data_IF_006472346737
#
_entry.id   IF_006472346737
#
_cell.length_a   1.000
_cell.length_b   1.000
_cell.length_c   1.000
_cell.angle_alpha   90.00
_cell.angle_beta   90.00
_cell.angle_gamma   90.00
#
_symmetry.space_group_name_H-M   'P 1'
#
loop_
_entity.id
_entity.type
_entity.pdbx_description
1 polymer ?
#
# COMPACT_ATOMS: atom_id res chain seq x y z
N UNK A 1 15.99 -19.83 33.78
CA UNK A 1 15.18 -21.29 33.63
C UNK A 1 14.01 -20.91 33.78
N UNK A 2 13.01 -21.48 33.17
CA UNK A 2 11.38 -21.14 33.65
C UNK A 2 11.29 -22.72 33.99
N UNK A 3 11.11 -23.20 35.18
CA UNK A 3 11.04 -24.73 35.41
C UNK A 3 9.29 -25.18 35.03
N UNK A 4 8.97 -25.52 33.87
CA UNK A 4 7.66 -25.55 33.49
C UNK A 4 7.68 -27.44 33.44
N UNK A 5 6.07 -27.51 33.60
CA UNK A 5 5.81 -29.35 34.24
C UNK A 5 5.69 -29.51 32.76
N UNK A 6 6.16 -31.59 32.90
CA UNK A 6 6.21 -31.68 31.51
C UNK A 6 4.67 -31.89 31.13
N UNK A 7 4.30 -31.53 30.02
CA UNK A 7 2.79 -31.28 29.40
C UNK A 7 2.40 -30.24 29.18
N UNK A 8 2.69 -29.35 30.27
CA UNK A 8 2.22 -27.40 29.76
C UNK A 8 3.06 -27.25 28.35
N UNK A 9 4.05 -27.63 28.05
CA UNK A 9 5.12 -26.85 26.86
C UNK A 9 3.99 -26.49 25.64
N UNK A 10 3.40 -27.21 25.28
CA UNK A 10 2.27 -26.64 23.98
C UNK A 10 1.66 -25.69 24.59
N UNK A 11 1.06 -25.49 25.20
CA UNK A 11 0.08 -24.08 26.10
C UNK A 11 0.84 -23.07 26.31
N UNK A 12 1.99 -23.39 26.63
CA UNK A 12 3.33 -21.92 26.60
C UNK A 12 3.96 -21.85 25.75
N UNK A 13 4.43 -23.05 24.86
CA UNK A 13 4.84 -22.60 23.02
C UNK A 13 3.36 -21.81 22.45
N UNK A 14 2.19 -22.14 22.73
CA UNK A 14 1.65 -21.17 22.10
C UNK A 14 1.15 -20.46 22.37
N UNK A 15 1.20 -19.31 23.79
CA UNK A 15 0.77 -18.41 24.11
C UNK A 15 2.19 -17.67 24.14
N UNK A 16 3.31 -18.25 24.31
CA UNK A 16 4.81 -17.53 23.40
C UNK A 16 4.82 -16.97 22.01
N UNK A 17 4.03 -17.83 21.06
CA UNK A 17 4.18 -17.66 19.72
C UNK A 17 2.87 -16.77 19.24
N UNK A 18 1.78 -16.71 20.05
CA UNK A 18 0.67 -15.57 20.02
C UNK A 18 0.97 -14.02 20.61
N UNK A 19 1.90 -13.80 21.64
CA UNK A 19 2.69 -12.91 22.14
C UNK A 19 3.92 -12.17 21.17
N UNK A 20 4.49 -13.07 20.74
CA UNK A 20 5.18 -12.67 18.90
C UNK A 20 4.76 -12.64 18.12
N UNK A 21 3.96 -13.08 18.19
CA UNK A 21 3.21 -13.10 16.31
C UNK A 21 2.15 -11.68 16.12
N UNK A 22 1.38 -11.11 17.43
CA UNK A 22 0.48 -10.47 17.05
C UNK A 22 0.95 -8.86 16.99
N UNK A 23 1.99 -8.91 18.17
CA UNK A 23 2.80 -7.44 17.56
C UNK A 23 3.37 -7.52 16.30
N UNK A 24 3.59 -8.39 15.84
CA UNK A 24 4.20 -8.11 14.22
C UNK A 24 3.21 -7.74 13.37
N UNK A 25 1.90 -8.66 13.43
CA UNK A 25 0.82 -8.50 12.78
C UNK A 25 0.31 -7.10 12.57
N UNK A 26 0.23 -6.31 14.20
CA UNK A 26 -0.50 -5.20 14.38
C UNK A 26 0.91 -4.54 13.55
N UNK A 27 2.33 -4.43 13.90
CA UNK A 27 3.16 -3.77 13.25
C UNK A 27 3.10 -3.65 11.46
N UNK A 28 2.67 -4.29 10.58
CA UNK A 28 2.50 -4.71 9.49
C UNK A 28 1.77 -3.82 9.01
N UNK A 29 0.27 -4.09 9.44
CA UNK A 29 -0.82 -3.04 9.54
C UNK A 29 -0.51 -1.77 9.51
N UNK A 30 -0.26 -1.34 10.76
CA UNK A 30 0.08 -0.06 10.71
C UNK A 30 0.91 1.00 9.71
N UNK A 31 1.84 0.08 9.25
CA UNK A 31 2.52 -0.12 8.41
C UNK A 31 1.94 0.34 6.49
N UNK A 32 1.11 -0.48 6.50
CA UNK A 32 0.46 -0.82 5.23
C UNK A 32 -0.91 0.73 5.21
N UNK A 33 -1.42 0.91 6.33
CA UNK A 33 -1.96 2.42 6.81
C UNK A 33 -1.43 3.18 6.62
N UNK A 34 -0.10 3.97 7.52
CA UNK A 34 0.61 4.64 6.93
C UNK A 34 0.66 4.96 5.65
N UNK A 35 1.21 4.25 4.88
CA UNK A 35 1.81 4.01 3.28
C UNK A 35 0.55 4.65 2.63
N UNK A 36 -0.74 4.24 2.80
CA UNK A 36 -2.13 4.76 2.26
C UNK A 36 -1.99 5.61 2.48
N UNK A 37 -2.19 6.39 3.62
CA UNK A 37 -2.14 8.22 3.86
C UNK A 37 -1.24 8.71 3.49
N UNK A 38 0.54 8.59 2.93
CA UNK A 38 1.33 8.79 2.79
C UNK A 38 0.93 9.14 1.11
N UNK A 39 0.83 8.49 0.43
CA UNK A 39 0.42 8.02 -0.82
C UNK A 39 -0.92 8.73 -0.96
N UNK A 40 -1.76 8.94 -0.42
CA UNK A 40 -3.03 9.61 -0.45
C UNK A 40 -2.87 11.38 -0.66
N UNK A 41 -1.68 11.63 0.80
CA UNK A 41 -1.08 12.75 0.75
C UNK A 41 -0.75 13.23 -0.48
N UNK A 42 0.19 12.37 -0.98
CA UNK A 42 1.66 12.78 -2.33
C UNK A 42 0.25 13.17 -3.07
N UNK A 43 -0.65 12.51 -3.95
CA UNK A 43 -1.46 12.56 -4.66
C UNK A 43 -1.89 13.39 -4.48
N UNK A 44 -2.58 13.87 -3.52
CA UNK A 44 -3.36 15.69 -3.14
C UNK A 44 -2.33 16.51 -3.67
N UNK A 45 -1.09 16.27 -3.10
CA UNK A 45 0.08 17.48 -3.60
C UNK A 45 0.29 17.15 -5.59
N UNK A 46 0.07 16.44 -5.72
CA UNK A 46 0.30 16.44 -7.30
C UNK A 46 -1.34 16.92 -8.17
N UNK A 47 -2.35 16.64 -7.60
CA UNK A 47 -3.55 16.85 -8.12
C UNK A 47 -3.82 18.75 -8.05
N UNK A 48 -3.36 19.46 -6.81
CA UNK A 48 -3.11 20.48 -6.15
C UNK A 48 -1.91 21.39 -7.29
N UNK A 49 -1.14 20.61 -7.58
CA UNK A 49 -0.12 21.24 -8.34
C UNK A 49 -0.45 21.40 -9.84
N UNK A 50 -1.18 20.22 -10.61
CA UNK A 50 -1.90 19.75 -11.61
C UNK A 50 -2.94 21.01 -11.97
N UNK A 51 -3.89 21.72 -11.12
CA UNK A 51 -5.33 22.61 -10.97
C UNK A 51 -3.88 23.46 -11.05
N UNK A 52 -3.00 23.80 -10.23
CA UNK A 52 -2.34 25.39 -10.33
C UNK A 52 -1.64 25.81 -11.38
N UNK A 53 -1.28 24.60 -12.68
CA UNK A 53 -0.51 24.59 -14.16
C UNK A 53 -1.78 24.89 -14.66
N UNK A 54 -3.13 24.18 -14.90
CA UNK A 54 -3.81 24.05 -15.49
C UNK A 54 -4.71 25.53 -15.61
N UNK A 55 -5.08 26.25 -14.85
CA UNK A 55 -5.70 27.12 -14.48
C UNK A 55 -5.45 28.52 -14.72
N UNK A 56 -3.58 28.63 -15.38
CA UNK A 56 -2.99 29.76 -15.92
C UNK A 56 -3.20 30.30 -16.83
N UNK A 57 -4.07 31.14 -17.59
CA UNK A 57 -4.01 31.23 -19.09
C UNK A 57 -2.68 32.16 -19.43
N UNK A 58 -1.93 33.08 -19.02
CA UNK A 58 -0.41 32.79 -19.45
C UNK A 58 0.36 32.27 -18.61
N UNK A 59 1.05 31.35 -19.33
CA UNK A 59 2.45 31.29 -18.36
C UNK A 59 4.00 31.28 -19.08
N UNK A 60 4.54 32.87 -17.70
CA UNK A 60 5.54 32.56 -18.24
C UNK A 60 6.62 31.47 -17.78
N UNK A 61 8.07 32.13 -18.20
CA UNK A 61 9.26 30.65 -18.11
C UNK A 61 9.05 31.17 -16.39
N UNK A 62 9.49 31.87 -15.83
CA UNK A 62 9.71 32.15 -14.55
C UNK A 62 8.39 30.69 -13.25
N UNK A 63 7.50 31.48 -13.73
CA UNK A 63 6.05 30.57 -13.32
C UNK A 63 6.25 29.07 -13.67
N UNK A 64 6.20 28.54 -14.92
CA UNK A 64 7.32 26.98 -14.91
C UNK A 64 8.19 26.75 -14.47
N UNK A 65 9.24 27.37 -14.09
CA UNK A 65 10.46 26.75 -13.66
C UNK A 65 10.15 26.66 -12.20
N UNK A 66 9.39 27.65 -11.46
CA UNK A 66 8.62 27.21 -10.38
C UNK A 66 7.81 25.83 -10.19
N UNK A 67 6.79 26.08 -10.88
CA UNK A 67 6.32 24.73 -11.11
C UNK A 67 7.14 23.53 -11.12
N UNK A 68 7.75 23.46 -11.70
CA UNK A 68 8.99 22.23 -12.42
C UNK A 68 9.61 22.23 -10.74
N UNK A 69 10.36 23.00 -9.93
CA UNK A 69 10.81 22.95 -8.69
C UNK A 69 10.51 22.09 -7.81
N UNK A 70 8.76 22.46 -7.78
CA UNK A 70 8.29 21.83 -6.95
C UNK A 70 7.22 20.77 -7.29
N UNK A 71 7.33 20.21 -8.26
CA UNK A 71 7.66 18.88 -8.52
C UNK A 71 8.47 17.84 -8.52
N UNK A 72 9.89 18.45 -8.93
CA UNK A 72 10.62 17.92 -8.63
C UNK A 72 10.86 17.39 -7.02
N UNK A 73 10.63 18.35 -6.18
CA UNK A 73 10.84 18.06 -4.87
C UNK A 73 10.09 17.00 -4.42
N UNK A 74 8.29 17.05 -4.34
CA UNK A 74 7.64 15.91 -4.51
C UNK A 74 8.05 14.72 -4.99
N UNK A 75 8.58 15.08 -6.55
CA UNK A 75 9.00 13.64 -6.78
C UNK A 75 10.17 12.77 -5.72
N UNK A 76 10.63 13.57 -5.59
CA UNK A 76 12.05 13.51 -4.54
C UNK A 76 11.66 13.07 -3.08
N UNK A 77 10.81 13.33 -2.93
CA UNK A 77 10.22 12.48 -1.30
C UNK A 77 9.45 11.76 -2.05
N UNK A 78 8.65 11.43 -2.95
CA UNK A 78 7.52 10.14 -3.24
C UNK A 78 8.87 8.67 -3.63
N UNK A 79 10.10 8.83 -3.72
CA UNK A 79 10.92 8.08 -4.21
C UNK A 79 11.80 7.46 -2.78
N UNK A 80 11.47 8.73 -2.05
CA UNK A 80 12.41 8.48 -0.68
C UNK A 80 11.50 7.57 -0.08
N UNK A 81 10.11 8.05 -0.43
CA UNK A 81 9.31 7.00 0.66
C UNK A 81 9.10 5.34 -0.32
N UNK A 82 9.26 5.60 -1.56
CA UNK A 82 9.49 4.44 -1.99
C UNK A 82 10.70 3.50 -1.80
N UNK A 83 11.61 4.19 -1.32
CA UNK A 83 13.15 3.39 -0.75
C UNK A 83 12.45 3.17 0.14
N UNK A 84 12.31 3.71 1.90
CA UNK A 84 12.09 3.18 2.79
C UNK A 84 10.56 2.24 2.81
N UNK A 85 9.80 2.47 2.41
CA UNK A 85 8.67 1.60 2.68
C UNK A 85 8.64 -0.11 1.14
N UNK A 86 9.68 0.40 0.20
CA UNK A 86 9.69 -1.00 -0.14
C UNK A 86 9.56 -2.61 0.09
N UNK A 87 10.62 -2.64 1.46
CA UNK A 87 10.43 -3.72 2.15
C UNK A 87 9.65 -3.85 3.00
N UNK A 88 8.79 -2.89 3.91
CA UNK A 88 7.38 -3.29 4.26
C UNK A 88 6.63 -3.71 3.31
N UNK A 89 6.66 -2.95 2.09
CA UNK A 89 5.41 -3.07 0.77
C UNK A 89 5.53 -4.51 0.64
N UNK A 90 6.55 -5.33 0.21
CA UNK A 90 6.82 -6.56 -0.45
C UNK A 90 6.53 -7.32 0.71
N UNK A 91 7.10 -7.36 2.29
CA UNK A 91 6.39 -8.17 3.50
C UNK A 91 5.09 -8.55 3.23
N UNK A 92 4.38 -7.43 3.69
CA UNK A 92 2.82 -6.81 3.56
C UNK A 92 2.13 -8.03 2.08
N UNK A 93 2.56 -7.66 0.88
CA UNK A 93 2.48 -8.27 -0.25
C UNK A 93 2.36 -9.82 0.10
N UNK A 94 3.78 -10.32 0.74
CA UNK A 94 3.85 -11.47 0.45
C UNK A 94 2.87 -11.83 1.59
N UNK A 95 2.88 -11.37 2.92
CA UNK A 95 1.83 -11.65 3.79
C UNK A 95 0.27 -11.70 3.46
N UNK A 96 -0.10 -11.03 2.51
CA UNK A 96 -1.44 -11.14 1.87
C UNK A 96 -1.86 -12.20 0.61
N UNK A 97 -0.98 -12.39 0.24
CA UNK A 97 -0.94 -13.57 -0.86
C UNK A 97 -0.89 -14.98 -0.16
N UNK A 98 0.00 -14.59 1.28
CA UNK A 98 -0.44 -16.44 2.03
C UNK A 98 -1.56 -16.48 2.82
N UNK A 99 -2.06 -15.41 3.13
CA UNK A 99 -3.10 -15.31 3.68
C UNK A 99 -4.65 -15.82 2.73
N UNK A 100 -4.32 -15.31 1.69
CA UNK A 100 -5.31 -15.91 0.49
C UNK A 100 -4.97 -17.05 -0.05
N UNK A 101 -3.87 -17.15 0.06
CA UNK A 101 -3.74 -18.66 -0.21
C UNK A 101 -4.10 -19.52 0.91
N UNK A 102 -3.73 -19.63 1.94
CA UNK A 102 -4.30 -20.60 3.17
C UNK A 102 -6.04 -20.26 3.52
N UNK A 103 -6.72 -18.87 3.14
CA UNK A 103 -7.64 -19.34 3.05
C UNK A 103 -8.61 -19.60 1.73
N UNK A 104 -8.14 -20.03 0.94
CA UNK A 104 -8.79 -20.56 -0.57
C UNK A 104 -8.46 -22.38 0.00
N UNK A 105 -6.99 -22.35 0.76
CA UNK A 105 -7.14 -24.02 1.27
C UNK A 105 -8.09 -24.28 2.34
N UNK A 106 -7.93 -23.83 3.26
CA UNK A 106 -8.90 -23.88 4.30
C UNK A 106 -10.84 -24.10 3.77
N UNK A 107 -11.21 -23.28 2.61
CA UNK A 107 -12.26 -23.06 2.28
C UNK A 107 -13.00 -24.59 1.30
N UNK A 108 -11.45 -25.07 1.52
CA UNK A 108 -12.18 -26.58 0.74
C UNK A 108 -12.99 -26.89 -0.69
N UNK A 109 -12.29 -26.03 -1.57
CA UNK A 109 -13.18 -25.49 -2.88
C UNK A 109 -13.40 -27.22 -3.55
N UNK A 110 -12.62 -28.38 -3.29
CA UNK A 110 -12.60 -29.32 -3.94
C UNK A 110 -13.17 -30.20 -3.13
N UNK A 111 -13.97 -29.65 -1.85
CA UNK A 111 -14.69 -31.06 -1.23
C UNK A 111 -13.82 -32.24 -0.86
N UNK A 112 -13.20 -32.30 -0.52
CA UNK A 112 -11.85 -33.57 -0.20
C UNK A 112 -11.88 -33.65 0.59
N UNK A 113 -12.57 -33.08 2.10
CA UNK A 113 -12.16 -32.66 3.26
C UNK A 113 -13.03 -32.90 4.63
N UNK A 114 -14.61 -32.94 3.82
CA UNK A 114 -15.34 -32.13 4.27
C UNK A 114 -16.54 -32.96 5.69
N UNK A 115 -15.85 -33.29 6.36
CA UNK A 115 -16.24 -34.46 7.16
C UNK A 115 -16.78 -33.73 8.41
N UNK A 116 -16.10 -32.39 9.08
CA UNK A 116 -16.15 -31.94 10.83
C UNK A 116 -16.20 -31.12 10.72
N UNK A 117 -17.76 -30.56 11.49
CA UNK A 117 -18.03 -29.86 11.90
C UNK A 117 -17.48 -28.40 12.20
N UNK A 118 -16.18 -28.32 12.92
CA UNK A 118 -15.15 -27.61 13.06
C UNK A 118 -15.01 -27.31 11.94
N UNK A 119 -15.17 -27.38 10.84
CA UNK A 119 -14.23 -26.68 9.52
C UNK A 119 -15.49 -25.59 9.12
N UNK A 120 -17.05 -25.59 9.52
CA UNK A 120 -17.57 -24.78 8.98
C UNK A 120 -17.65 -23.21 9.89
N UNK A 121 -17.11 -23.10 10.91
CA UNK A 121 -16.60 -22.08 11.86
C UNK A 121 -15.09 -21.65 11.02
N UNK A 122 -14.51 -22.41 10.99
CA UNK A 122 -12.95 -22.30 10.18
C UNK A 122 -13.10 -21.61 9.08
N UNK A 123 -14.07 -22.15 7.69
CA UNK A 123 -14.60 -21.56 6.63
C UNK A 123 -15.12 -20.04 6.99
N UNK A 124 -15.63 -19.57 7.54
CA UNK A 124 -16.47 -18.46 7.58
C UNK A 124 -14.90 -17.03 8.66
N UNK A 125 -13.67 -17.61 9.38
CA UNK A 125 -12.47 -16.92 9.74
C UNK A 125 -11.53 -17.05 8.51
N UNK A 126 -11.42 -18.47 7.27
CA UNK A 126 -10.28 -18.28 6.55
C UNK A 126 -11.32 -17.23 5.21
N UNK A 127 -12.19 -16.80 5.31
CA UNK A 127 -13.29 -16.26 4.53
C UNK A 127 -12.67 -14.76 4.94
N UNK A 128 -12.84 -14.55 6.18
CA UNK A 128 -12.36 -13.00 6.86
C UNK A 128 -10.97 -12.67 6.54
N UNK A 129 -10.30 -13.83 6.63
CA UNK A 129 -8.79 -13.80 6.58
C UNK A 129 -8.63 -13.39 4.91
N UNK A 130 -9.09 -14.25 4.27
CA UNK A 130 -8.53 -13.86 2.76
C UNK A 130 -9.20 -12.53 2.32
N UNK A 131 -10.51 -12.25 2.62
CA UNK A 131 -11.26 -11.05 2.28
C UNK A 131 -9.97 -9.80 2.52
N UNK A 132 -9.61 -9.80 4.02
CA UNK A 132 -8.79 -9.11 4.33
C UNK A 132 -7.35 -8.66 3.78
N UNK A 133 -7.03 -9.77 3.84
CA UNK A 133 -5.50 -9.93 2.82
C UNK A 133 -5.86 -9.33 1.36
N UNK A 134 -6.65 -9.41 1.13
CA UNK A 134 -7.39 -9.10 -0.75
C UNK A 134 -7.47 -7.40 -0.92
N UNK A 135 -7.90 -6.99 0.34
CA UNK A 135 -8.52 -5.84 0.46
C UNK A 135 -6.95 -4.88 0.74
N UNK A 136 -5.87 -5.24 1.86
CA UNK A 136 -5.23 -4.87 2.15
C UNK A 136 -4.11 -4.68 0.87
N UNK A 137 -4.03 -5.75 -0.01
CA UNK A 137 -3.25 -5.71 -0.99
C UNK A 137 -3.95 -4.62 -1.91
N UNK A 138 -4.94 -4.77 -2.23
CA UNK A 138 -5.54 -3.78 -3.56
C UNK A 138 -5.57 -2.37 -2.87
N UNK A 139 -5.55 -1.90 -1.68
CA UNK A 139 -5.60 -0.82 -1.09
C UNK A 139 -4.25 -0.50 -1.46
N UNK A 140 -3.29 -0.91 -1.27
CA UNK A 140 -1.62 -0.62 -1.01
C UNK A 140 -1.50 -0.48 -2.71
N UNK A 141 -2.14 -1.24 -3.61
CA UNK A 141 -1.52 -1.36 -5.12
C UNK A 141 -2.32 0.13 -6.13
N UNK A 142 -3.44 0.03 -5.18
CA UNK A 142 -4.33 1.67 -5.96
C UNK A 142 -3.79 2.59 -5.61
N UNK A 143 -3.40 3.06 -4.02
CA UNK A 143 -3.32 4.08 -3.37
C UNK A 143 -1.19 3.98 -4.21
N UNK A 144 -0.77 3.25 -4.80
CA UNK A 144 0.76 3.41 -5.81
C UNK A 144 0.47 4.29 -7.10
N UNK A 145 -0.66 2.72 -7.16
CA UNK A 145 -1.44 3.41 -9.22
C UNK A 145 -1.60 5.08 -8.66
N UNK A 146 -2.61 5.57 -8.16
CA UNK A 146 -3.08 7.08 -7.71
C UNK A 146 -2.02 7.89 -7.91
N UNK A 147 -0.90 7.92 -7.17
CA UNK A 147 0.53 8.99 -7.04
C UNK A 147 1.00 8.76 -8.57
N UNK A 148 1.15 7.43 -8.87
CA UNK A 148 1.64 6.80 -10.49
C UNK A 148 0.81 8.26 -11.45
N UNK A 149 -0.44 8.06 -11.54
CA UNK A 149 -1.31 8.32 -12.19
C UNK A 149 -1.16 9.92 -12.24
N UNK A 150 -0.84 10.09 -10.86
CA UNK A 150 -1.43 12.03 -10.92
C UNK A 150 0.06 12.89 -11.25
N UNK A 151 1.37 11.71 -10.74
CA UNK A 151 2.05 12.06 -11.19
C UNK A 151 2.69 12.49 -12.80
N UNK A 152 2.23 11.28 -13.65
CA UNK A 152 2.19 11.43 -14.96
C UNK A 152 1.54 12.73 -15.43
N UNK A 153 -0.28 12.89 -14.88
CA UNK A 153 -0.91 13.94 -15.52
C UNK A 153 0.20 15.52 -14.97
N UNK A 154 0.66 15.28 -14.08
CA UNK A 154 1.45 16.70 -13.59
C UNK A 154 2.74 17.11 -14.37
N UNK A 155 3.20 15.71 -15.52
CA UNK A 155 4.38 15.38 -16.52
C UNK A 155 3.46 16.06 -17.37
N UNK A 156 2.43 15.90 -18.12
CA UNK A 156 1.56 15.84 -19.22
C UNK A 156 1.63 17.48 -19.22
N UNK A 157 1.30 18.30 -18.05
CA UNK A 157 0.48 19.59 -17.98
C UNK A 157 1.92 20.84 -18.06
N UNK A 158 3.01 19.81 -17.70
CA UNK A 158 4.64 20.40 -17.81
C UNK A 158 4.33 20.82 -19.29
N UNK A 159 4.53 19.63 -19.71
CA UNK A 159 4.79 19.60 -21.95
C UNK A 159 3.64 20.43 -22.35
N UNK A 160 2.82 20.76 -21.71
CA UNK A 160 1.45 21.26 -22.39
C UNK A 160 2.41 22.95 -21.75
N UNK A 161 2.58 23.23 -20.70
CA UNK A 161 3.15 24.18 -20.02
C UNK A 161 4.45 25.36 -21.59
N UNK A 162 5.36 23.94 -21.59
CA UNK A 162 6.81 24.26 -22.40
C UNK A 162 6.60 24.68 -23.96
N UNK A 163 5.57 23.80 -24.21
CA UNK A 163 5.25 23.99 -25.69
C UNK A 163 4.33 25.38 -25.77
N UNK A 164 3.82 25.77 -25.13
CA UNK A 164 2.83 27.07 -24.80
C UNK A 164 4.14 28.21 -25.37
N UNK A 165 5.03 28.57 -23.94
CA UNK A 165 5.88 29.17 -23.84
C UNK A 165 6.60 29.17 -25.08
N UNK A 166 7.57 27.85 -25.78
CA UNK A 166 8.01 28.00 -27.02
C UNK A 166 7.26 28.42 -28.47
N UNK A 167 6.15 28.12 -28.35
CA UNK A 167 4.79 28.89 -29.56
C UNK A 167 4.92 30.27 -29.35
N UNK A 168 5.40 30.89 -28.26
CA UNK A 168 5.02 32.61 -27.94
C UNK A 168 6.23 33.26 -28.54
N UNK A 169 7.63 32.52 -28.51
CA UNK A 169 8.83 32.93 -28.64
C UNK A 169 9.04 33.04 -30.27
N UNK A 170 8.24 32.15 -30.97
CA UNK A 170 8.78 32.38 -32.27
C UNK A 170 7.71 33.30 -33.23
#
# INVERSE_FOLDING_TARGET
MFNVPIGCYCRAMYIVMFIVQVPKLVLIHAFAVLYIILCCSLSKFFDLLSESGSEKKRVDFITYQHHLRIFEQITTVAKSLEDIMSLPICLIGVADFMGMFYGVVALDPFHRLSSRSWMKTFSLSALTVCFKSFLSFVCVSLSAAHVHEASERDKEIQLVMIKKILNRIQ
#
